data_IF_381293313565
#
_entry.id   IF_381293313565
#
_cell.length_a   1.000
_cell.length_b   1.000
_cell.length_c   1.000
_cell.angle_alpha   90.00
_cell.angle_beta   90.00
_cell.angle_gamma   90.00
#
_symmetry.space_group_name_H-M   'P 1'
#
loop_
_entity.id
_entity.type
_entity.pdbx_description
1 polymer ?
#
# COMPACT_ATOMS: atom_id res chain seq x y z
N UNK A 1 23.42 -71.82 21.07
CA UNK A 1 22.96 -72.64 19.99
C UNK A 1 21.59 -71.77 19.69
N UNK A 2 21.36 -70.78 18.90
CA UNK A 2 20.62 -71.06 18.09
C UNK A 2 19.33 -70.92 18.29
N UNK A 3 18.15 -69.83 17.29
CA UNK A 3 18.91 -69.43 15.91
C UNK A 3 17.43 -68.25 16.12
N UNK A 4 17.81 -67.11 15.59
CA UNK A 4 16.69 -66.08 15.06
C UNK A 4 16.31 -66.30 13.63
N UNK A 5 15.38 -66.11 13.18
CA UNK A 5 14.47 -65.27 12.01
C UNK A 5 13.60 -64.41 12.33
N UNK A 6 14.25 -63.84 11.66
CA UNK A 6 13.02 -61.99 11.49
C UNK A 6 12.61 -62.05 10.29
N UNK A 7 11.45 -61.58 10.07
CA UNK A 7 10.36 -61.37 8.82
C UNK A 7 9.97 -60.40 8.48
N UNK A 8 10.36 -59.49 7.73
CA UNK A 8 10.00 -58.19 7.34
C UNK A 8 9.21 -58.16 6.10
N UNK A 9 8.17 -57.44 6.31
CA UNK A 9 7.46 -56.99 4.86
C UNK A 9 7.45 -55.36 4.77
N UNK A 10 7.55 -55.04 3.95
CA UNK A 10 7.56 -53.41 3.23
C UNK A 10 6.06 -53.17 2.84
N UNK A 11 5.59 -52.15 3.15
CA UNK A 11 4.60 -51.34 2.26
C UNK A 11 5.10 -51.01 1.07
N UNK A 12 4.33 -50.75 -0.01
CA UNK A 12 4.41 -50.44 -1.60
C UNK A 12 2.81 -49.81 -1.52
N UNK A 13 3.16 -48.57 -2.52
CA UNK A 13 1.62 -48.10 -3.05
C UNK A 13 1.92 -48.35 -4.15
N UNK A 14 0.49 -47.84 -5.11
CA UNK A 14 0.64 -47.32 -5.71
C UNK A 14 -1.22 -46.84 -5.56
N UNK A 15 -0.99 -45.05 -6.03
CA UNK A 15 -1.38 -44.64 -7.38
C UNK A 15 -2.14 -44.82 -8.33
N UNK A 16 -2.86 -44.32 -7.99
CA UNK A 16 -4.14 -43.96 -9.49
C UNK A 16 -4.17 -44.43 -10.68
N UNK A 17 -5.19 -45.31 -11.57
CA UNK A 17 -5.76 -44.99 -12.62
C UNK A 17 -7.40 -45.21 -12.77
N UNK A 18 -7.81 -44.47 -13.69
CA UNK A 18 -9.15 -44.58 -13.89
C UNK A 18 -8.97 -45.39 -15.61
N UNK A 19 -9.92 -46.55 -15.43
CA UNK A 19 -10.26 -46.86 -16.53
C UNK A 19 -11.32 -47.70 -16.87
N UNK A 20 -12.81 -47.82 -17.47
CA UNK A 20 -13.37 -48.34 -17.85
C UNK A 20 -14.22 -49.56 -17.21
N UNK A 21 -14.92 -49.08 -17.17
CA UNK A 21 -16.18 -50.37 -18.23
C UNK A 21 -16.15 -51.23 -18.77
N UNK A 22 -16.09 -52.47 -18.22
CA UNK A 22 -15.87 -53.72 -18.71
C UNK A 22 -15.74 -54.79 -17.50
N UNK A 23 -16.66 -55.27 -17.74
CA UNK A 23 -16.22 -56.99 -17.02
C UNK A 23 -17.93 -57.13 -15.90
N UNK A 24 -18.57 -57.59 -16.64
CA UNK A 24 -19.65 -58.65 -16.01
C UNK A 24 -21.00 -58.93 -17.67
N UNK A 25 -19.96 -59.82 -18.35
CA UNK A 25 -20.50 -60.62 -19.55
C UNK A 25 -19.81 -61.99 -19.07
N UNK A 26 -20.34 -62.92 -19.16
CA UNK A 26 -20.92 -64.38 -19.20
C UNK A 26 -21.01 -64.93 -17.95
N UNK A 27 -21.99 -64.99 -17.57
CA UNK A 27 -22.82 -66.67 -17.05
C UNK A 27 -23.81 -67.16 -17.68
N UNK A 28 -24.03 -67.12 -19.03
CA UNK A 28 -25.09 -67.80 -19.52
C UNK A 28 -25.04 -68.79 -20.62
N UNK A 29 -25.19 -70.11 -20.43
CA UNK A 29 -24.29 -71.50 -21.61
C UNK A 29 -25.12 -71.18 -22.87
N UNK A 30 -24.37 -71.29 -23.96
CA UNK A 30 -24.69 -70.77 -25.17
C UNK A 30 -25.71 -72.27 -26.13
N UNK A 31 -26.79 -72.09 -26.56
CA UNK A 31 -26.85 -72.79 -27.81
C UNK A 31 -27.24 -74.27 -28.35
N UNK A 32 -28.60 -74.43 -28.06
CA UNK A 32 -28.74 -75.15 -29.33
C UNK A 32 -29.92 -75.08 -30.29
N UNK A 33 -29.99 -74.67 -31.00
CA UNK A 33 -30.77 -73.95 -32.02
C UNK A 33 -31.58 -75.18 -32.81
N UNK A 34 -32.28 -76.16 -32.51
CA UNK A 34 -33.11 -76.73 -33.72
C UNK A 34 -34.02 -76.15 -34.14
N UNK A 35 -33.96 -76.42 -35.73
CA UNK A 35 -35.08 -75.94 -36.18
C UNK A 35 -36.26 -76.81 -36.51
N UNK A 36 -37.56 -76.20 -36.52
CA UNK A 36 -38.58 -76.31 -36.84
C UNK A 36 -39.94 -75.51 -36.72
N UNK A 37 -40.07 -74.90 -37.86
CA UNK A 37 -41.43 -74.24 -38.54
C UNK A 37 -42.57 -74.70 -37.62
N UNK A 38 -43.83 -73.69 -37.02
CA UNK A 38 -44.99 -73.59 -37.72
C UNK A 38 -45.83 -72.16 -36.96
N UNK A 39 -46.23 -71.56 -37.44
CA UNK A 39 -46.96 -70.42 -37.48
C UNK A 39 -48.04 -70.05 -35.89
N UNK A 40 -48.44 -69.07 -35.38
CA UNK A 40 -49.17 -68.91 -34.27
C UNK A 40 -48.87 -67.83 -33.08
N UNK A 41 -49.58 -67.05 -33.08
CA UNK A 41 -50.26 -65.86 -32.64
C UNK A 41 -50.27 -66.20 -30.95
N UNK A 42 -49.08 -65.41 -30.23
CA UNK A 42 -49.41 -66.24 -29.23
C UNK A 42 -49.12 -64.78 -28.01
N UNK A 43 -50.07 -64.49 -26.58
CA UNK A 43 -50.04 -63.29 -26.09
C UNK A 43 -49.04 -63.85 -24.61
N UNK A 44 -47.75 -63.25 -24.95
CA UNK A 44 -47.01 -63.51 -23.92
C UNK A 44 -47.96 -63.26 -22.26
N UNK A 45 -48.16 -64.20 -21.50
CA UNK A 45 -48.18 -63.51 -19.69
C UNK A 45 -47.20 -63.58 -19.14
N UNK A 46 -46.13 -62.62 -18.81
CA UNK A 46 -45.31 -62.48 -17.89
C UNK A 46 -45.67 -62.50 -16.58
N UNK A 47 -45.55 -63.88 -16.09
CA UNK A 47 -45.46 -64.43 -14.71
C UNK A 47 -44.60 -63.78 -14.22
N UNK A 48 -44.67 -62.57 -13.30
CA UNK A 48 -43.97 -61.93 -12.81
C UNK A 48 -43.27 -62.94 -10.99
N UNK A 49 -42.58 -63.63 -10.86
CA UNK A 49 -42.25 -64.85 -9.70
C UNK A 49 -42.32 -64.29 -8.43
N UNK A 50 -43.16 -64.78 -7.48
CA UNK A 50 -43.34 -64.35 -6.76
C UNK A 50 -42.47 -64.01 -5.67
N UNK A 51 -41.64 -65.02 -5.79
CA UNK A 51 -40.67 -64.73 -5.08
C UNK A 51 -39.26 -63.39 -4.86
N UNK A 52 -39.21 -62.50 -5.87
CA UNK A 52 -38.71 -61.62 -6.08
C UNK A 52 -39.05 -59.80 -4.72
N UNK A 53 -40.66 -60.19 -4.97
CA UNK A 53 -41.08 -59.08 -3.66
C UNK A 53 -40.10 -59.09 -2.57
N UNK A 54 -40.11 -60.18 -1.32
CA UNK A 54 -40.03 -60.19 -0.13
C UNK A 54 -38.15 -59.46 0.23
N UNK A 55 -37.26 -59.87 -1.36
CA UNK A 55 -35.96 -59.75 -1.54
C UNK A 55 -35.86 -57.86 -1.57
N UNK A 56 -37.06 -57.77 -2.91
CA UNK A 56 -36.62 -55.98 -3.19
C UNK A 56 -37.32 -55.43 -2.39
N UNK A 57 -38.17 -55.66 -1.13
CA UNK A 57 -38.67 -55.28 -0.05
C UNK A 57 -37.92 -55.13 1.09
N UNK A 58 -36.92 -56.34 0.98
CA UNK A 58 -35.49 -56.61 1.88
C UNK A 58 -34.36 -55.59 1.94
N UNK A 59 -34.44 -55.70 0.75
CA UNK A 59 -33.16 -54.38 0.34
C UNK A 59 -33.98 -52.84 0.27
N UNK A 60 -35.00 -52.46 0.25
CA UNK A 60 -35.87 -50.89 0.31
C UNK A 60 -36.07 -50.93 1.78
N UNK A 61 -36.08 -51.87 3.07
CA UNK A 61 -36.07 -51.64 4.21
C UNK A 61 -34.94 -51.12 4.74
N UNK A 62 -33.45 -52.10 3.98
CA UNK A 62 -32.04 -51.65 4.55
C UNK A 62 -31.59 -50.67 3.95
N UNK A 63 -32.20 -49.80 2.80
CA UNK A 63 -32.06 -48.20 2.24
C UNK A 63 -32.89 -47.94 3.22
N UNK A 64 -33.96 -47.77 3.98
CA UNK A 64 -34.45 -46.88 4.86
C UNK A 64 -33.83 -47.06 6.28
N UNK A 65 -33.09 -48.25 6.38
CA UNK A 65 -32.41 -48.44 8.11
C UNK A 65 -31.38 -47.57 7.45
N UNK A 66 -30.59 -47.33 6.79
CA UNK A 66 -29.50 -46.65 7.16
C UNK A 66 -29.89 -45.58 8.16
N UNK A 67 -29.67 -45.34 9.91
CA UNK A 67 -29.93 -43.98 10.71
C UNK A 67 -28.61 -43.32 10.16
N UNK A 68 -27.94 -43.09 9.92
CA UNK A 68 -26.71 -42.44 8.82
C UNK A 68 -27.43 -40.60 8.47
N UNK A 69 -28.29 -41.08 7.94
CA UNK A 69 -29.32 -39.34 7.67
C UNK A 69 -29.99 -38.65 8.73
N UNK A 70 -28.90 -37.75 9.53
CA UNK A 70 -29.53 -37.76 10.60
C UNK A 70 -28.58 -36.77 11.89
N UNK A 71 -27.89 -36.64 11.79
CA UNK A 71 -26.89 -35.82 12.58
C UNK A 71 -25.36 -35.43 12.47
N UNK A 72 -25.09 -35.04 11.50
CA UNK A 72 -23.65 -34.20 11.33
C UNK A 72 -23.82 -33.06 12.11
N UNK A 73 -23.39 -33.68 13.46
CA UNK A 73 -22.91 -32.31 14.94
C UNK A 73 -21.85 -32.91 14.35
N UNK A 74 -21.04 -31.96 14.10
CA UNK A 74 -19.46 -31.69 14.11
C UNK A 74 -18.62 -30.84 13.15
N UNK A 75 -19.40 -30.46 11.85
CA UNK A 75 -18.44 -29.69 10.90
C UNK A 75 -18.65 -28.16 11.33
N UNK A 76 -17.31 -27.97 10.96
CA UNK A 76 -17.26 -26.61 11.28
C UNK A 76 -17.24 -26.02 9.35
N UNK A 77 -18.55 -25.67 9.08
CA UNK A 77 -18.57 -25.26 7.54
C UNK A 77 -17.90 -23.65 7.77
N UNK A 78 -17.35 -23.53 6.64
CA UNK A 78 -16.77 -21.93 6.04
C UNK A 78 -17.89 -21.61 5.64
N UNK A 79 -18.86 -20.65 5.01
CA UNK A 79 -19.40 -19.99 4.25
C UNK A 79 -18.59 -18.63 3.93
N UNK A 80 -18.80 -17.96 2.48
CA UNK A 80 -18.89 -17.08 2.17
C UNK A 80 -18.63 -15.92 3.30
N UNK A 81 -19.77 -15.96 3.87
CA UNK A 81 -20.15 -14.82 4.79
C UNK A 81 -19.51 -14.65 5.46
N UNK A 82 -18.92 -15.74 6.38
CA UNK A 82 -17.74 -16.39 7.57
C UNK A 82 -16.28 -15.66 6.82
N UNK A 83 -15.79 -16.46 5.98
CA UNK A 83 -14.49 -15.79 5.22
C UNK A 83 -14.53 -14.44 4.57
N UNK A 84 -15.57 -13.91 4.64
CA UNK A 84 -15.37 -12.44 4.25
C UNK A 84 -15.37 -11.10 5.27
N UNK A 85 -16.48 -11.39 6.48
CA UNK A 85 -16.81 -11.25 7.90
C UNK A 85 -15.38 -10.67 8.71
N UNK A 86 -14.81 -12.34 8.66
CA UNK A 86 -13.37 -12.60 9.44
C UNK A 86 -12.18 -11.65 8.58
N UNK A 87 -12.05 -11.78 6.99
CA UNK A 87 -11.38 -10.62 6.59
C UNK A 87 -11.67 -9.20 6.79
N UNK A 88 -12.84 -8.67 6.90
CA UNK A 88 -12.99 -7.42 7.48
C UNK A 88 -12.82 -7.13 8.68
N UNK A 89 -13.17 -7.81 9.87
CA UNK A 89 -12.65 -8.02 11.33
C UNK A 89 -11.22 -7.48 11.25
N UNK A 90 -10.42 -8.96 10.60
CA UNK A 90 -9.12 -8.67 10.87
C UNK A 90 -7.94 -7.27 10.41
N UNK A 91 -9.18 -6.78 9.08
CA UNK A 91 -8.58 -5.21 8.91
C UNK A 91 -8.66 -4.32 9.80
N UNK A 92 -10.31 -3.71 10.47
CA UNK A 92 -10.82 -3.10 10.94
C UNK A 92 -10.00 -3.01 11.99
N UNK A 93 -9.35 -4.67 12.63
CA UNK A 93 -8.76 -4.76 14.17
C UNK A 93 -7.17 -4.11 13.96
N UNK A 94 -6.60 -3.95 12.87
CA UNK A 94 -5.46 -3.17 12.96
C UNK A 94 -4.70 -4.45 11.95
N UNK A 95 -5.13 -5.65 11.70
CA UNK A 95 -4.29 -6.64 11.29
C UNK A 95 -4.60 -7.01 9.85
N UNK A 96 -3.54 -5.66 9.35
CA UNK A 96 -4.08 -6.12 7.17
C UNK A 96 -3.16 -7.65 7.31
N UNK A 97 -2.34 -7.68 7.54
CA UNK A 97 -1.35 -9.30 7.15
C UNK A 97 -2.43 -10.36 7.29
N UNK A 98 -3.31 -10.46 8.21
CA UNK A 98 -3.96 -11.69 8.43
C UNK A 98 -5.25 -11.42 7.23
N UNK A 99 -5.96 -10.53 7.72
CA UNK A 99 -7.27 -9.69 6.41
C UNK A 99 -6.87 -9.88 5.13
N UNK A 100 -4.98 -9.63 4.67
CA UNK A 100 -5.13 -9.63 2.99
C UNK A 100 -4.82 -11.33 2.87
N UNK A 101 -4.51 -12.23 3.80
CA UNK A 101 -4.58 -13.39 3.50
C UNK A 101 -5.97 -14.08 3.48
N UNK A 102 -6.80 -13.48 4.65
CA UNK A 102 -8.39 -14.16 4.20
C UNK A 102 -9.03 -13.55 3.09
N UNK A 103 -8.90 -12.29 2.97
CA UNK A 103 -9.67 -12.16 1.54
C UNK A 103 -9.09 -12.47 0.26
N UNK A 104 -7.65 -13.00 -0.02
CA UNK A 104 -7.36 -13.24 -1.14
C UNK A 104 -8.19 -15.49 -0.83
N UNK A 105 -8.34 -15.69 -0.11
CA UNK A 105 -8.99 -16.90 0.14
C UNK A 105 -10.25 -16.78 -0.10
N UNK A 106 -10.98 -15.74 0.45
CA UNK A 106 -12.02 -15.42 -0.29
C UNK A 106 -12.71 -15.28 -1.38
N UNK A 107 -11.69 -14.60 -2.23
CA UNK A 107 -11.63 -14.06 -3.37
C UNK A 107 -11.66 -15.71 -4.34
N UNK A 108 -11.24 -16.69 -4.12
CA UNK A 108 -10.85 -17.79 -4.50
C UNK A 108 -11.39 -18.63 -4.14
N UNK A 109 -12.40 -18.69 -2.98
CA UNK A 109 -12.97 -19.95 -2.77
C UNK A 109 -14.57 -19.21 -3.00
N UNK A 110 -14.69 -18.28 -3.05
CA UNK A 110 -16.05 -17.64 -3.43
C UNK A 110 -16.45 -16.75 -4.68
N UNK A 111 -15.79 -17.30 -6.15
CA UNK A 111 -15.41 -16.74 -6.97
C UNK A 111 -16.33 -15.79 -7.34
N UNK A 112 -17.73 -16.55 -7.62
CA UNK A 112 -18.48 -15.81 -7.91
C UNK A 112 -19.82 -14.91 -7.09
N UNK A 113 -18.85 -14.98 -5.80
CA UNK A 113 -19.34 -13.63 -4.55
C UNK A 113 -19.85 -12.59 -5.15
N UNK A 114 -21.07 -11.33 -4.81
CA UNK A 114 -20.92 -10.17 -5.36
C UNK A 114 -19.83 -9.19 -4.78
N UNK A 115 -19.16 -9.82 -3.36
CA UNK A 115 -18.29 -9.08 -3.13
C UNK A 115 -17.11 -9.05 -3.30
N UNK A 116 -16.77 -9.76 -3.68
CA UNK A 116 -15.21 -10.45 -4.63
C UNK A 116 -14.81 -8.88 -5.41
N UNK A 117 -15.33 -8.16 -6.00
CA UNK A 117 -14.76 -6.92 -6.63
C UNK A 117 -14.28 -6.07 -5.16
N UNK A 118 -15.10 -5.85 -4.24
CA UNK A 118 -14.63 -5.17 -2.83
C UNK A 118 -13.69 -5.68 -2.12
N UNK A 119 -13.45 -7.08 -1.80
CA UNK A 119 -12.62 -8.09 -1.67
C UNK A 119 -11.25 -7.55 -2.36
N UNK A 120 -11.27 -7.42 -3.42
CA UNK A 120 -10.14 -7.33 -4.70
C UNK A 120 -9.61 -5.82 -3.38
N UNK A 121 -10.53 -4.77 -4.00
CA UNK A 121 -10.36 -3.26 -3.68
C UNK A 121 -9.58 -3.37 -1.74
N UNK A 122 -10.02 -4.01 -1.02
CA UNK A 122 -9.66 -4.19 0.45
C UNK A 122 -8.14 -4.84 0.33
N UNK A 123 -8.06 -6.35 -0.72
CA UNK A 123 -6.71 -6.33 -0.62
C UNK A 123 -5.64 -6.09 -0.81
N UNK A 124 -6.20 -4.67 -2.06
CA UNK A 124 -5.30 -3.71 -2.32
C UNK A 124 -4.73 -2.80 -1.16
N UNK A 125 -5.74 -2.43 -0.27
CA UNK A 125 -5.53 -1.79 0.79
C UNK A 125 -4.81 -2.30 2.22
N UNK A 126 -4.70 -3.59 1.92
CA UNK A 126 -4.06 -4.13 2.82
C UNK A 126 -2.74 -4.32 2.32
N UNK A 127 -2.63 -4.23 1.42
CA UNK A 127 -0.72 -4.23 0.89
C UNK A 127 -0.57 -3.12 0.89
N UNK A 128 -1.43 -2.25 0.84
CA UNK A 128 -0.85 -0.59 0.93
C UNK A 128 -0.54 -0.21 2.42
N UNK A 129 -1.39 -1.00 3.46
CA UNK A 129 -1.53 -0.64 4.56
C UNK A 129 0.08 -1.56 5.02
N UNK A 130 0.04 -2.68 4.59
CA UNK A 130 1.78 -3.75 4.54
C UNK A 130 3.18 -3.05 3.99
N UNK A 131 2.45 -1.80 3.57
CA UNK A 131 3.62 -0.74 3.02
C UNK A 131 4.53 -1.69 1.54
N UNK A 132 3.25 -2.77 1.83
CA UNK A 132 3.64 -3.13 0.00
C UNK A 132 3.11 -3.05 -1.21
N UNK A 133 3.67 -1.48 -1.37
CA UNK A 133 3.03 -0.34 -2.02
C UNK A 133 2.97 -1.31 -3.73
N UNK A 134 3.86 -1.92 -4.54
CA UNK A 134 3.78 -2.43 -5.73
C UNK A 134 2.67 -3.31 -6.10
N UNK A 135 2.48 -4.31 -5.02
CA UNK A 135 1.48 -5.28 -4.80
C UNK A 135 0.15 -4.01 -4.85
N UNK A 136 0.04 -3.47 -3.75
CA UNK A 136 -0.87 -2.79 -3.83
C UNK A 136 -1.43 -1.71 -5.13
N UNK A 137 -0.84 -1.05 -5.76
CA UNK A 137 -0.68 -0.16 -7.32
C UNK A 137 -1.10 -1.27 -7.94
N UNK A 138 -0.58 -2.83 -8.23
CA UNK A 138 -1.10 -3.59 -9.07
C UNK A 138 -2.64 -4.02 -9.30
N UNK A 139 -3.31 -3.91 -8.04
CA UNK A 139 -4.42 -4.09 -7.59
C UNK A 139 -5.24 -2.99 -7.88
N UNK A 140 -4.76 -1.80 -7.29
CA UNK A 140 -5.90 -0.55 -7.97
C UNK A 140 -5.72 -0.44 -9.05
N UNK A 141 -5.09 -0.58 -10.06
CA UNK A 141 -4.44 0.11 -12.06
C UNK A 141 -5.87 -0.47 -12.35
N UNK A 142 -6.11 -2.31 -11.72
CA UNK A 142 -7.12 -3.29 -12.44
C UNK A 142 -8.50 -2.34 -12.65
N UNK A 143 -8.98 -1.71 -11.36
CA UNK A 143 -10.38 -0.90 -11.12
C UNK A 143 -10.02 0.42 -12.56
N UNK A 144 -9.09 1.44 -13.10
CA UNK A 144 -8.87 2.22 -13.25
C UNK A 144 -9.63 1.43 -15.35
N UNK A 145 -10.06 0.49 -15.17
CA UNK A 145 -10.34 0.62 -16.80
C UNK A 145 -11.36 -0.87 -16.71
N UNK A 146 -12.62 -0.82 -17.31
CA UNK A 146 -13.01 1.05 -18.08
C UNK A 146 -13.45 1.67 -16.77
N UNK A 147 -13.58 3.01 -17.20
CA UNK A 147 -14.04 3.73 -16.36
C UNK A 147 -15.51 4.11 -15.80
N UNK A 148 -15.39 4.40 -14.81
CA UNK A 148 -16.63 4.29 -14.26
C UNK A 148 -17.09 5.17 -13.04
N UNK A 149 -18.56 6.15 -13.25
CA UNK A 149 -18.51 6.82 -11.83
C UNK A 149 -18.95 5.97 -10.19
N UNK A 150 -18.08 4.65 -10.28
CA UNK A 150 -18.58 3.87 -9.30
C UNK A 150 -17.35 4.38 -8.07
N UNK A 151 -17.88 4.23 -6.91
CA UNK A 151 -17.49 5.32 -6.02
C UNK A 151 -16.07 4.32 -5.76
N UNK A 152 -15.62 2.92 -5.70
CA UNK A 152 -14.76 2.10 -6.10
C UNK A 152 -13.38 2.57 -7.24
N UNK A 153 -13.70 2.89 -8.25
CA UNK A 153 -13.24 3.41 -9.54
C UNK A 153 -12.61 4.74 -8.75
N UNK A 154 -13.30 5.26 -8.37
CA UNK A 154 -12.88 6.78 -8.22
C UNK A 154 -12.16 6.48 -6.78
N UNK A 155 -12.11 5.85 -5.88
CA UNK A 155 -11.48 5.40 -4.67
C UNK A 155 -10.34 4.66 -5.02
N UNK A 156 -10.03 3.59 -6.14
CA UNK A 156 -8.77 3.23 -7.08
C UNK A 156 -8.01 4.61 -7.72
N UNK A 157 -8.50 5.81 -8.30
CA UNK A 157 -7.79 6.70 -8.59
C UNK A 157 -6.76 7.19 -7.57
N UNK A 158 -7.74 7.45 -6.69
CA UNK A 158 -6.87 7.99 -5.41
C UNK A 158 -5.81 7.42 -4.80
N UNK A 159 -6.32 6.08 -4.65
CA UNK A 159 -4.88 4.85 -3.64
C UNK A 159 -3.98 4.52 -4.84
N UNK A 160 -4.08 4.19 -6.01
CA UNK A 160 -3.19 4.43 -7.05
C UNK A 160 -2.15 5.99 -6.62
N UNK A 161 -2.69 6.96 -6.63
CA UNK A 161 -1.98 8.25 -6.51
C UNK A 161 -1.21 8.14 -5.37
N UNK A 162 -1.65 7.44 -3.96
CA UNK A 162 -1.49 7.73 -2.67
C UNK A 162 0.16 6.39 -2.88
N UNK A 163 -0.35 5.54 -3.09
CA UNK A 163 0.34 4.39 -3.59
C UNK A 163 1.78 5.02 -4.35
N UNK A 164 1.74 5.58 -5.47
CA UNK A 164 3.05 6.37 -6.20
C UNK A 164 3.55 7.62 -5.34
N UNK A 165 2.64 8.35 -4.36
CA UNK A 165 3.37 9.00 -3.17
C UNK A 165 4.20 8.17 -2.58
N UNK A 166 4.20 7.32 -1.84
CA UNK A 166 4.83 6.41 -1.06
C UNK A 166 5.99 5.82 -1.64
N UNK A 167 6.16 5.60 -3.07
CA UNK A 167 7.54 5.49 -3.70
C UNK A 167 8.07 6.21 -4.21
N UNK A 168 7.45 7.56 -4.07
CA UNK A 168 8.32 8.54 -4.47
C UNK A 168 7.89 8.91 -5.70
N UNK A 169 6.76 8.98 -6.45
CA UNK A 169 7.00 8.99 -7.93
C UNK A 169 5.92 10.03 -7.89
N UNK A 170 5.88 11.20 -7.58
CA UNK A 170 4.88 12.30 -7.26
C UNK A 170 4.20 12.50 -8.67
N UNK A 171 5.59 12.83 -9.66
CA UNK A 171 4.79 13.01 -10.77
C UNK A 171 4.10 12.19 -11.52
N UNK A 172 3.49 10.80 -11.31
CA UNK A 172 3.14 9.99 -11.48
C UNK A 172 1.71 9.90 -11.13
N UNK A 173 1.62 10.44 -9.89
CA UNK A 173 0.60 10.78 -8.43
C UNK A 173 -0.39 11.14 -9.57
N UNK A 174 0.52 12.60 -9.59
CA UNK A 174 -0.56 14.04 -10.09
C UNK A 174 -0.98 13.42 -11.62
N UNK A 175 -0.20 12.85 -12.74
CA UNK A 175 -0.76 12.50 -13.61
C UNK A 175 -1.96 11.94 -13.63
N UNK A 176 -2.09 10.05 -12.28
CA UNK A 176 -3.45 9.55 -11.90
C UNK A 176 -4.71 10.50 -12.03
N UNK A 177 -4.26 11.66 -11.02
CA UNK A 177 -5.12 12.39 -10.85
C UNK A 177 -6.03 13.81 -11.51
N UNK A 178 -4.78 14.10 -12.03
CA UNK A 178 -4.95 14.77 -13.68
C UNK A 178 -5.84 14.15 -14.28
N UNK A 179 -5.85 12.72 -14.82
CA UNK A 179 -6.29 11.60 -15.64
C UNK A 179 -7.89 11.88 -15.35
N UNK A 180 -8.24 11.79 -13.47
CA UNK A 180 -9.43 11.49 -13.05
C UNK A 180 -10.11 12.76 -13.36
N UNK A 181 -9.44 13.52 -13.05
CA UNK A 181 -9.96 15.89 -13.35
C UNK A 181 -10.20 16.05 -14.71
N UNK A 182 -10.09 15.08 -16.18
CA UNK A 182 -11.01 14.92 -17.29
C UNK A 182 -11.70 13.87 -17.22
N UNK A 183 -11.77 13.16 -16.70
CA UNK A 183 -12.90 11.86 -16.97
C UNK A 183 -14.31 11.99 -16.22
N UNK A 184 -13.86 12.54 -15.08
CA UNK A 184 -15.46 12.87 -13.96
C UNK A 184 -15.76 14.25 -14.42
N UNK A 185 -17.30 13.87 -14.14
CA UNK A 185 -18.03 15.64 -14.13
C UNK A 185 -18.62 15.70 -12.74
N UNK A 186 -18.24 14.78 -12.02
CA UNK A 186 -18.60 14.83 -10.65
C UNK A 186 -17.96 15.81 -9.96
N UNK A 187 -18.69 17.16 -9.37
CA UNK A 187 -18.00 18.35 -8.47
C UNK A 187 -17.38 18.24 -7.37
N UNK A 188 -17.91 17.01 -6.68
CA UNK A 188 -17.47 16.78 -5.20
C UNK A 188 -15.97 15.60 -5.69
N UNK A 189 -16.21 15.23 -6.77
CA UNK A 189 -14.53 14.25 -7.06
C UNK A 189 -13.48 15.18 -7.92
N UNK A 190 -13.94 16.31 -8.22
CA UNK A 190 -13.20 17.32 -8.79
C UNK A 190 -12.68 18.08 -7.86
N UNK A 191 -13.33 18.74 -6.77
CA UNK A 191 -12.82 19.58 -5.64
C UNK A 191 -11.97 18.26 -4.86
N UNK A 192 -12.40 17.07 -4.67
CA UNK A 192 -11.45 16.43 -3.97
C UNK A 192 -9.92 15.82 -4.74
N UNK A 193 -9.75 16.33 -6.17
CA UNK A 193 -9.01 15.97 -6.83
C UNK A 193 -8.10 17.05 -6.83
N UNK A 194 -8.94 18.39 -7.14
CA UNK A 194 -7.80 20.23 -6.86
C UNK A 194 -7.64 19.65 -5.66
N UNK A 195 -8.52 19.43 -4.63
CA UNK A 195 -7.18 19.52 -2.69
C UNK A 195 -6.15 18.83 -2.95
N UNK A 196 -6.23 17.12 -3.42
CA UNK A 196 -5.20 16.89 -3.57
C UNK A 196 -4.22 16.81 -4.25
N UNK A 197 -4.08 17.48 -5.27
CA UNK A 197 -3.24 17.87 -6.25
C UNK A 197 -2.48 19.15 -5.35
N UNK A 198 -3.54 20.34 -4.57
CA UNK A 198 -2.91 21.41 -3.89
C UNK A 198 -1.97 20.75 -3.08
N UNK A 199 -2.61 19.89 -1.95
CA UNK A 199 -1.71 19.29 -1.19
C UNK A 199 -0.43 18.22 -1.59
N UNK A 200 -0.42 17.67 -2.31
CA UNK A 200 0.73 16.72 -3.49
C UNK A 200 1.72 18.38 -3.73
N UNK A 201 1.31 19.27 -4.22
CA UNK A 201 2.07 20.37 -4.15
C UNK A 201 2.99 21.00 -3.32
N UNK A 202 2.42 21.17 -2.40
CA UNK A 202 2.42 21.99 -1.23
C UNK A 202 3.77 20.73 -0.34
N UNK A 203 3.30 19.71 -0.18
CA UNK A 203 4.18 18.62 0.29
C UNK A 203 5.07 18.34 -0.41
N UNK A 204 5.22 17.86 -1.72
CA UNK A 204 6.51 18.14 -2.65
C UNK A 204 7.67 18.68 -2.43
N UNK A 205 6.76 20.23 -2.18
CA UNK A 205 8.13 21.09 -2.10
C UNK A 205 8.63 21.03 -0.56
N UNK A 206 9.80 20.82 -0.61
CA UNK A 206 10.47 20.74 0.95
C UNK A 206 10.70 21.79 0.63
N UNK A 207 10.98 22.61 -0.10
CA UNK A 207 11.70 24.73 0.05
C UNK A 207 10.20 25.11 -0.22
N UNK A 208 8.87 24.35 0.32
CA UNK A 208 8.03 25.78 0.01
C UNK A 208 8.19 26.78 -0.93
N UNK A 209 8.52 26.97 -2.32
CA UNK A 209 9.11 27.73 -3.55
C UNK A 209 8.24 28.35 -3.85
N UNK A 210 8.12 29.76 -3.91
CA UNK A 210 7.02 30.35 -4.57
C UNK A 210 6.20 29.71 -5.86
N UNK A 211 7.03 29.05 -6.36
CA UNK A 211 6.28 28.26 -7.85
C UNK A 211 5.67 26.97 -7.33
N UNK A 212 6.08 26.19 -6.32
CA UNK A 212 5.05 25.93 -5.73
C UNK A 212 3.51 26.13 -4.82
N UNK A 213 4.19 26.93 -4.47
CA UNK A 213 3.31 27.45 -3.28
C UNK A 213 2.00 28.46 -4.60
N UNK A 214 1.93 28.77 -5.75
CA UNK A 214 1.45 29.01 -6.68
C UNK A 214 0.49 28.49 -7.24
N UNK A 215 1.28 26.84 -7.77
CA UNK A 215 0.90 25.99 -7.91
C UNK A 215 -0.62 25.25 -6.92
N UNK A 216 0.05 25.39 -5.64
CA UNK A 216 -1.39 24.67 -5.01
C UNK A 216 -2.20 25.76 -4.88
N UNK A 217 -2.44 27.23 -4.66
CA UNK A 217 -3.09 28.33 -4.75
C UNK A 217 -4.05 27.68 -6.01
N UNK A 218 -3.31 27.70 -7.24
CA UNK A 218 -4.18 27.80 -8.23
C UNK A 218 -5.58 26.49 -7.67
N UNK A 219 -4.75 25.18 -7.73
CA UNK A 219 -5.60 24.05 -7.18
C UNK A 219 -6.74 24.54 -6.42
N UNK A 220 -6.50 24.77 -5.42
CA UNK A 220 -7.17 25.35 -3.89
C UNK A 220 -8.49 25.95 -4.22
N UNK A 221 -8.12 27.57 -5.18
CA UNK A 221 -9.15 27.72 -5.62
C UNK A 221 -9.84 27.66 -6.82
N UNK A 222 -9.27 26.74 -7.43
CA UNK A 222 -10.43 25.99 -8.24
C UNK A 222 -11.68 24.93 -7.88
N UNK A 223 -11.86 24.85 -6.38
CA UNK A 223 -12.54 24.64 -5.56
C UNK A 223 -14.04 24.69 -5.84
N UNK A 224 -14.67 24.24 -6.12
CA UNK A 224 -16.32 25.09 -6.21
C UNK A 224 -16.73 25.36 -4.68
N UNK A 225 -18.02 26.11 -4.65
CA UNK A 225 -18.07 26.56 -3.20
C UNK A 225 -18.18 25.78 -1.64
N UNK A 226 -18.75 24.65 -2.25
CA UNK A 226 -19.14 23.69 -1.14
C UNK A 226 -17.27 22.81 -0.76
N UNK A 227 -16.82 22.68 -1.98
CA UNK A 227 -15.51 21.97 -1.91
C UNK A 227 -14.64 23.04 -1.22
N UNK A 228 -14.89 24.56 -1.02
CA UNK A 228 -13.75 25.64 -0.31
C UNK A 228 -14.46 25.38 1.38
N UNK A 229 -15.63 25.34 1.49
CA UNK A 229 -15.92 24.92 3.07
C UNK A 229 -14.94 23.57 3.67
N UNK A 230 -15.29 22.44 3.24
CA UNK A 230 -15.13 21.26 2.99
C UNK A 230 -13.03 20.88 3.04
N UNK A 231 -12.59 21.33 2.62
CA UNK A 231 -11.01 21.72 1.95
C UNK A 231 -10.58 22.83 2.86
N UNK A 232 -11.23 23.96 3.69
CA UNK A 232 -10.70 24.99 4.47
C UNK A 232 -10.37 25.79 3.37
N UNK A 233 -10.10 26.08 1.96
CA UNK A 233 -9.87 26.76 0.93
C UNK A 233 -9.12 28.19 1.69
N UNK A 234 -10.07 28.95 2.56
CA UNK A 234 -9.48 30.61 2.92
C UNK A 234 -8.40 30.33 4.11
N UNK A 235 -8.46 29.13 4.94
CA UNK A 235 -7.59 28.82 5.99
C UNK A 235 -6.37 28.34 5.11
N UNK A 236 -6.29 27.54 4.28
CA UNK A 236 -5.09 27.39 3.34
C UNK A 236 -4.61 28.23 2.58
N UNK A 237 -5.03 29.14 2.18
CA UNK A 237 -4.75 30.44 0.95
C UNK A 237 -4.45 31.12 1.95
N UNK A 238 -5.01 31.93 3.35
CA UNK A 238 -4.13 32.88 4.45
C UNK A 238 -2.55 31.91 4.90
N UNK A 239 -2.90 30.74 5.35
CA UNK A 239 -1.19 30.02 5.39
C UNK A 239 -0.62 30.13 4.23
N UNK A 240 -0.56 30.05 3.38
CA UNK A 240 0.15 29.83 2.23
C UNK A 240 0.43 31.90 2.03
N UNK A 241 -0.26 32.38 1.92
CA UNK A 241 0.47 34.09 1.71
C UNK A 241 1.20 34.25 2.99
N UNK A 242 0.97 33.66 4.58
CA UNK A 242 1.78 33.90 5.76
C UNK A 242 2.94 33.12 5.12
N UNK A 243 3.13 31.75 4.46
CA UNK A 243 4.92 31.54 4.14
C UNK A 243 5.50 32.14 3.25
N UNK A 244 4.54 33.28 2.09
CA UNK A 244 5.22 33.85 1.16
C UNK A 244 5.47 35.37 1.84
N UNK A 245 5.16 35.63 3.16
CA UNK A 245 5.40 36.58 3.50
C UNK A 245 6.41 36.57 4.72
N UNK A 246 7.15 34.99 4.97
CA UNK A 246 7.82 34.74 5.78
C UNK A 246 9.31 35.21 5.06
N UNK A 247 10.36 35.82 5.72
CA UNK A 247 11.71 36.22 5.40
C UNK A 247 12.17 35.12 5.86
N UNK A 248 13.22 34.58 4.48
CA UNK A 248 13.98 33.67 5.05
C UNK A 248 15.19 34.23 4.72
N UNK A 249 16.45 33.28 5.38
CA UNK A 249 18.21 33.86 5.01
C UNK A 249 18.33 33.76 3.81
N UNK A 250 18.98 34.28 3.80
CA UNK A 250 19.90 34.07 2.31
C UNK A 250 21.39 33.64 2.71
N UNK A 251 21.59 32.62 2.14
CA UNK A 251 23.29 32.45 2.49
C UNK A 251 23.87 32.87 1.61
N UNK A 252 24.15 33.15 0.85
CA UNK A 252 25.20 34.46 0.46
C UNK A 252 25.11 35.62 0.87
N UNK A 253 23.92 36.10 1.92
CA UNK A 253 24.42 36.93 2.44
C UNK A 253 25.07 37.01 3.85
N UNK A 254 24.48 35.90 4.25
CA UNK A 254 25.13 35.08 5.61
C UNK A 254 26.69 34.82 4.84
N UNK A 255 27.47 34.82 4.01
CA UNK A 255 28.47 34.28 3.89
C UNK A 255 29.28 35.68 2.96
N UNK A 256 28.90 36.83 2.68
CA UNK A 256 29.27 37.81 2.76
C UNK A 256 29.71 38.74 3.59
N UNK A 257 28.40 38.51 4.66
CA UNK A 257 28.73 38.91 6.06
C UNK A 257 29.53 38.53 6.93
N UNK A 258 30.05 36.83 6.87
CA UNK A 258 30.79 36.63 7.33
C UNK A 258 32.04 37.14 6.89
N UNK A 259 32.48 37.37 5.93
CA UNK A 259 33.97 38.10 5.78
C UNK A 259 34.11 39.09 7.10
N UNK A 260 33.29 39.87 7.93
CA UNK A 260 33.39 40.05 9.31
C UNK A 260 33.22 38.86 10.23
N UNK A 261 34.39 38.43 11.22
CA UNK A 261 34.43 37.44 12.52
C UNK A 261 33.04 37.25 12.96
N UNK A 262 32.29 36.38 13.34
CA UNK A 262 30.68 36.30 13.60
C UNK A 262 29.48 36.68 12.73
N UNK A 263 29.59 37.45 12.06
CA UNK A 263 28.83 38.70 11.65
C UNK A 263 27.57 37.50 10.62
N UNK A 264 28.48 36.29 9.98
CA UNK A 264 27.39 35.44 9.11
C UNK A 264 26.44 35.02 10.02
N UNK A 265 26.87 34.44 11.14
CA UNK A 265 26.45 33.55 12.51
C UNK A 265 25.21 34.54 12.99
N UNK A 266 25.67 36.02 13.79
CA UNK A 266 24.74 36.89 13.79
C UNK A 266 23.34 37.30 12.97
N UNK A 267 23.30 37.63 11.33
CA UNK A 267 22.88 37.42 10.77
C UNK A 267 21.60 36.30 10.67
N UNK A 268 22.33 34.83 10.91
CA UNK A 268 21.54 33.56 11.01
C UNK A 268 21.18 33.42 12.65
N UNK A 269 20.73 34.85 13.50
CA UNK A 269 20.68 34.04 14.81
C UNK A 269 21.28 33.38 15.81
N UNK A 270 22.65 32.88 15.28
CA UNK A 270 23.49 32.35 16.45
C UNK A 270 24.20 32.61 16.88
N UNK A 271 23.80 33.81 17.91
CA UNK A 271 24.08 34.58 18.88
C UNK A 271 26.04 33.98 19.60
N UNK A 272 25.43 32.71 19.97
CA UNK A 272 26.99 31.56 20.59
C UNK A 272 27.79 31.74 19.53
N UNK A 273 27.64 31.11 18.69
CA UNK A 273 28.43 30.69 17.47
C UNK A 273 29.10 32.18 16.72
N UNK A 274 28.64 32.86 16.83
CA UNK A 274 28.85 34.21 16.47
C UNK A 274 30.05 35.06 17.28
N UNK A 275 29.81 35.04 18.82
CA UNK A 275 30.45 35.36 19.90
C UNK A 275 31.85 34.44 19.88
N UNK A 276 31.88 33.19 19.85
CA UNK A 276 33.19 32.14 19.43
C UNK A 276 33.97 32.46 18.56
N UNK A 277 33.00 32.91 17.13
CA UNK A 277 34.10 33.20 16.12
C UNK A 277 34.28 34.17 15.95
N UNK A 278 34.22 35.34 16.73
CA UNK A 278 35.19 36.65 17.05
C UNK A 278 36.02 36.78 17.39
N UNK A 279 35.63 35.87 18.96
CA UNK A 279 36.30 35.90 19.90
C UNK A 279 37.91 35.15 19.73
N UNK A 280 37.76 34.02 18.71
CA UNK A 280 38.92 33.08 18.55
C UNK A 280 39.56 33.57 17.51
N UNK A 281 38.74 33.61 16.48
CA UNK A 281 39.64 35.18 14.87
C UNK A 281 40.44 36.10 15.82
N UNK A 282 40.02 36.89 16.64
CA UNK A 282 40.19 38.23 17.11
C UNK A 282 41.98 37.73 18.16
N UNK A 283 42.12 36.62 18.75
CA UNK A 283 42.94 36.01 19.64
C UNK A 283 43.68 35.57 18.41
N UNK A 284 43.01 34.94 17.34
CA UNK A 284 44.39 34.06 16.82
C UNK A 284 45.12 35.03 15.91
N UNK A 285 44.09 35.82 15.38
CA UNK A 285 44.93 36.99 14.79
C UNK A 285 46.08 38.08 15.40
N UNK A 286 45.33 38.26 16.93
CA UNK A 286 46.52 38.68 17.37
C UNK A 286 48.00 37.99 17.95
N UNK A 287 47.64 36.87 17.71
CA UNK A 287 48.84 35.97 18.28
C UNK A 287 49.75 35.55 16.67
N UNK A 288 49.11 35.62 16.17
CA UNK A 288 50.45 35.59 14.61
C UNK A 288 50.51 37.09 14.29
N UNK A 289 50.34 37.85 14.46
CA UNK A 289 50.83 39.27 14.32
C UNK A 289 51.80 39.80 15.77
N UNK A 290 51.11 39.03 16.80
CA UNK A 290 52.66 39.68 17.89
C UNK A 290 53.57 38.56 17.84
N UNK A 291 53.11 37.59 16.98
CA UNK A 291 54.91 36.45 17.05
C UNK A 291 55.11 37.03 15.26
N UNK A 292 54.95 37.26 14.69
CA UNK A 292 55.74 38.36 13.46
C UNK A 292 56.67 39.30 14.15
N UNK A 293 55.76 40.05 14.74
CA UNK A 293 56.92 41.13 15.49
C UNK A 293 58.05 40.62 16.10
N UNK A 294 57.60 39.45 17.27
CA UNK A 294 58.72 38.76 18.46
C UNK A 294 59.88 38.56 16.98
N UNK A 295 60.03 38.35 15.63
CA UNK A 295 60.71 37.76 14.88
C UNK A 295 60.87 36.20 14.99
N UNK A 296 59.46 35.84 15.31
CA UNK A 296 59.29 34.12 15.41
C UNK A 296 58.15 33.62 13.78
N UNK A 297 58.71 33.94 12.50
CA UNK A 297 58.23 34.08 11.31
C UNK A 297 57.27 32.62 11.30
N UNK A 298 58.07 31.26 11.59
CA UNK A 298 57.50 29.60 11.69
C UNK A 298 56.28 29.67 12.78
N UNK A 299 56.44 30.35 13.93
CA UNK A 299 55.31 30.14 14.95
C UNK A 299 53.95 31.27 14.19
N UNK A 300 54.48 32.12 13.47
CA UNK A 300 53.45 33.29 13.01
C UNK A 300 52.53 32.81 11.93
N UNK A 301 53.10 32.07 10.98
CA UNK A 301 53.06 30.99 9.84
C UNK A 301 52.16 29.95 10.20
N UNK A 302 52.37 29.47 11.32
CA UNK A 302 51.54 28.23 11.42
C UNK A 302 50.10 28.78 12.26
N UNK A 303 50.13 29.76 13.06
CA UNK A 303 48.95 30.38 13.53
C UNK A 303 48.22 31.11 12.51
N UNK A 304 48.94 31.72 11.58
CA UNK A 304 48.02 32.37 10.12
C UNK A 304 47.36 30.72 9.46
N UNK A 305 48.22 30.04 9.11
CA UNK A 305 47.65 28.74 8.27
C UNK A 305 46.33 28.51 9.20
N UNK A 306 46.25 28.17 10.67
CA UNK A 306 45.47 27.55 11.71
C UNK A 306 44.39 28.61 11.48
N UNK A 307 44.25 29.78 11.32
CA UNK A 307 43.31 30.77 11.54
C UNK A 307 42.78 31.15 10.11
N UNK A 308 43.40 31.00 9.21
CA UNK A 308 43.00 30.78 7.76
C UNK A 308 41.70 29.35 7.45
N UNK A 309 41.77 28.68 8.09
CA UNK A 309 41.54 27.01 8.36
C UNK A 309 39.89 26.98 8.96
N UNK A 310 40.03 27.90 10.11
CA UNK A 310 38.73 28.29 11.16
C UNK A 310 38.13 29.22 10.18
N UNK A 311 38.88 30.44 9.58
CA UNK A 311 38.12 30.97 9.32
C UNK A 311 36.70 30.70 7.56
N UNK A 312 37.66 30.15 6.97
CA UNK A 312 37.13 29.25 5.91
C UNK A 312 35.71 29.28 6.59
N UNK A 313 35.89 27.80 7.69
CA UNK A 313 35.07 27.25 8.12
C UNK A 313 34.19 28.06 8.83
N UNK A 314 34.28 29.31 9.40
CA UNK A 314 33.16 29.94 10.05
C UNK A 314 32.39 30.65 8.50
N UNK A 315 32.99 30.89 7.76
CA UNK A 315 32.29 31.20 6.16
C UNK A 315 31.65 30.20 6.07
N UNK A 316 31.05 29.29 5.90
CA UNK A 316 31.02 27.90 5.50
C UNK A 316 30.07 27.48 6.12
N UNK A 317 30.04 27.57 7.55
CA UNK A 317 29.02 27.58 8.79
C UNK A 317 27.84 28.47 8.76
N UNK A 318 28.13 29.61 8.30
CA UNK A 318 27.43 30.89 8.12
C UNK A 318 26.62 30.25 7.43
N UNK A 319 26.88 30.29 5.51
CA UNK A 319 26.08 29.30 4.53
C UNK A 319 25.17 28.79 5.28
N UNK A 320 25.87 27.38 5.81
CA UNK A 320 25.13 26.58 5.92
C UNK A 320 23.72 26.18 7.57
N UNK A 321 24.55 27.52 7.94
CA UNK A 321 22.89 27.92 9.13
C UNK A 321 21.78 28.77 8.47
N UNK A 322 22.23 29.75 7.76
CA UNK A 322 21.33 30.37 6.57
C UNK A 322 20.38 28.67 5.91
N UNK A 323 21.10 28.14 5.17
CA UNK A 323 20.24 27.12 5.17
C UNK A 323 19.64 26.32 5.90
N UNK A 324 19.81 25.54 6.79
CA UNK A 324 19.28 25.39 8.06
C UNK A 324 17.79 26.08 8.69
N UNK A 325 18.20 27.56 8.88
CA UNK A 325 16.95 28.13 9.47
C UNK A 325 15.78 28.38 8.94
N UNK A 326 16.42 28.24 7.00
CA UNK A 326 15.17 28.20 6.23
C UNK A 326 14.11 26.77 6.01
N UNK A 327 15.02 25.82 5.97
CA UNK A 327 14.50 24.42 6.29
C UNK A 327 13.76 24.14 7.12
N UNK A 328 14.18 24.42 8.86
CA UNK A 328 13.45 24.75 9.74
C UNK A 328 12.15 24.99 9.58
N UNK A 329 12.46 26.18 9.15
CA UNK A 329 11.05 26.97 8.84
C UNK A 329 10.15 26.73 7.98
N UNK A 330 10.33 26.14 6.88
CA UNK A 330 9.34 25.46 5.87
C UNK A 330 8.45 24.32 6.83
N UNK A 331 9.50 23.63 7.74
CA UNK A 331 9.05 22.49 8.32
C UNK A 331 7.68 22.63 9.51
N UNK A 332 8.19 23.61 10.14
CA UNK A 332 7.27 24.50 10.93
C UNK A 332 5.65 25.01 10.18
N UNK A 333 5.94 25.53 9.13
CA UNK A 333 5.30 25.86 8.11
C UNK A 333 4.27 24.61 7.54
N UNK A 334 4.70 24.02 7.29
CA UNK A 334 4.14 22.30 6.70
C UNK A 334 3.00 21.83 8.07
N UNK A 335 4.15 21.84 9.15
CA UNK A 335 3.09 21.71 10.76
C UNK A 335 1.58 22.12 10.29
N UNK A 336 2.38 23.68 10.37
CA UNK A 336 0.84 24.51 10.85
C UNK A 336 -0.31 24.23 9.36
N UNK A 337 0.46 24.15 7.70
CA UNK A 337 -0.70 23.60 7.18
C UNK A 337 -1.39 22.23 7.76
N UNK A 338 -0.70 21.20 8.43
CA UNK A 338 -1.24 19.83 8.57
C UNK A 338 -2.05 19.91 9.83
N UNK A 339 -1.75 20.23 10.34
CA UNK A 339 -3.03 21.50 11.86
C UNK A 339 -3.88 21.65 10.86
N UNK A 340 -3.49 22.65 10.10
CA UNK A 340 -5.13 23.45 9.89
C UNK A 340 -5.68 23.03 8.95
N UNK A 341 -6.04 21.52 8.06
CA UNK A 341 -6.69 21.35 7.25
C UNK A 341 -5.95 19.50 7.40
N UNK A 342 -6.83 18.92 7.44
CA UNK A 342 -6.95 17.33 7.40
C UNK A 342 -6.61 17.05 5.56
N UNK A 343 -5.38 16.63 5.51
CA UNK A 343 -5.03 15.96 3.99
C UNK A 343 -6.27 15.44 3.70
N UNK A 344 -7.14 15.80 2.15
CA UNK A 344 -7.67 14.39 1.45
C UNK A 344 -7.72 12.95 1.46
N UNK A 345 -8.73 12.53 2.97
CA UNK A 345 -8.90 11.29 2.81
C UNK A 345 -9.49 10.60 1.75
#
# INVERSE_FOLDING_TARGET
METIKCTIQLVFLPVFCVTSMRTYFNMLPLTRLETRQKSGVGLAHFKISMALIPSLFFILVVMAVDPTFGSNKGGIYIDADMQYGYAQQCFNSGDPSTALVEFKRFIHFFPEDTRVRQAQFLTGQAYYATKRYEEARKIFETFLFPFSQDPLVIEAYFMVSRTLEQMDKAGQAETVLQNLLLLTDDIATKDRVHASLGWMGLKQSQGMTPLALEKAETHINSLSRSGADTYSRDRVNKTISTIRATKKKSPTLAGLTAIFPGMGFFYCERYQDALVSFVLNTALIMAAHESFERGNPALGGAITFVEAGFYAGNIYGSISSAHKFNLLRNQTNLELLEQAVDPPR
#
